data_IF_491516160480
#
_entry.id   IF_491516160480
#
_cell.length_a   1.000
_cell.length_b   1.000
_cell.length_c   1.000
_cell.angle_alpha   90.00
_cell.angle_beta   90.00
_cell.angle_gamma   90.00
#
_symmetry.space_group_name_H-M   'P 1'
#
loop_
_entity.id
_entity.type
_entity.pdbx_description
1 polymer ?
#
# COMPACT_ATOMS: atom_id res chain seq x y z
N UNK A 1 31.58 -69.74 -30.71
CA UNK A 1 33.30 -69.54 -29.83
C UNK A 1 34.00 -68.47 -29.57
N UNK A 2 34.71 -67.91 -28.78
CA UNK A 2 34.77 -68.22 -27.47
C UNK A 2 34.07 -66.94 -26.35
N UNK A 3 33.78 -67.50 -25.32
CA UNK A 3 33.74 -67.34 -23.88
C UNK A 3 34.00 -66.39 -23.26
N UNK A 4 33.45 -65.37 -22.38
CA UNK A 4 33.22 -66.13 -21.33
C UNK A 4 34.06 -65.98 -19.51
N UNK A 5 33.12 -66.08 -18.67
CA UNK A 5 33.30 -65.80 -17.53
C UNK A 5 32.90 -64.79 -16.65
N UNK A 6 31.80 -64.37 -16.02
CA UNK A 6 31.67 -65.06 -13.99
C UNK A 6 32.49 -64.04 -13.20
N UNK A 7 32.14 -63.67 -12.10
CA UNK A 7 31.04 -64.73 -11.27
C UNK A 7 31.05 -64.04 -9.74
N UNK A 8 29.92 -64.35 -9.03
CA UNK A 8 30.10 -64.40 -7.73
C UNK A 8 29.97 -63.12 -6.86
N UNK A 9 29.45 -62.96 -5.73
CA UNK A 9 28.29 -63.89 -4.75
C UNK A 9 27.05 -62.87 -4.52
N UNK A 10 26.12 -63.43 -4.24
CA UNK A 10 25.36 -64.31 -3.21
C UNK A 10 25.85 -64.28 -1.50
N UNK A 11 24.75 -63.96 -0.71
CA UNK A 11 24.81 -64.76 0.64
C UNK A 11 23.56 -63.70 1.05
N UNK A 12 22.40 -64.17 2.04
CA UNK A 12 22.09 -65.35 2.22
C UNK A 12 21.34 -64.78 3.46
N UNK A 13 20.22 -65.85 3.15
CA UNK A 13 18.40 -65.56 3.88
C UNK A 13 18.94 -65.74 5.33
N UNK A 14 17.98 -65.25 6.50
CA UNK A 14 17.26 -66.27 7.36
C UNK A 14 16.87 -64.97 8.80
N UNK A 15 15.27 -65.19 8.67
CA UNK A 15 14.47 -66.11 9.58
C UNK A 15 13.76 -66.19 10.90
N UNK A 16 12.69 -66.05 10.87
CA UNK A 16 11.52 -66.51 12.16
C UNK A 16 11.59 -65.78 12.87
N UNK A 17 10.02 -65.09 13.34
CA UNK A 17 9.11 -65.90 13.64
C UNK A 17 8.73 -66.14 15.52
N UNK A 18 8.13 -66.16 16.17
CA UNK A 18 7.90 -66.33 17.77
C UNK A 18 8.29 -65.62 18.61
N UNK A 19 7.38 -64.83 19.19
CA UNK A 19 5.96 -64.93 20.50
C UNK A 19 6.41 -65.07 21.78
N UNK A 20 6.36 -64.57 22.69
CA UNK A 20 6.50 -65.21 24.46
C UNK A 20 6.46 -64.29 25.40
N UNK A 21 4.72 -63.47 25.61
CA UNK A 21 4.16 -63.66 26.61
C UNK A 21 4.46 -62.79 27.80
N UNK A 22 3.81 -62.20 28.36
CA UNK A 22 2.92 -61.76 29.59
C UNK A 22 3.87 -61.24 31.04
N UNK A 23 3.95 -59.97 31.85
CA UNK A 23 3.13 -59.73 33.07
C UNK A 23 2.75 -58.78 33.39
N UNK A 24 1.42 -58.44 33.87
CA UNK A 24 1.35 -57.09 34.87
C UNK A 24 1.56 -56.27 34.76
N UNK A 25 0.80 -54.86 34.71
CA UNK A 25 1.49 -53.53 35.09
C UNK A 25 -0.57 -52.46 34.95
N UNK A 26 -1.26 -52.45 36.04
CA UNK A 26 -1.90 -51.26 36.06
C UNK A 26 -2.61 -50.52 35.56
N UNK A 27 -3.74 -50.51 34.92
CA UNK A 27 -4.63 -49.78 34.52
C UNK A 27 -5.17 -48.60 35.07
N UNK A 28 -4.29 -47.40 35.33
CA UNK A 28 -4.62 -46.31 35.96
C UNK A 28 -5.14 -45.44 35.02
N UNK A 29 -6.49 -45.21 35.09
CA UNK A 29 -7.46 -44.47 34.44
C UNK A 29 -7.12 -42.81 34.76
N UNK A 30 -6.12 -42.31 34.44
CA UNK A 30 -6.54 -40.80 34.32
C UNK A 30 -7.21 -39.93 33.69
N UNK A 31 -8.39 -39.67 33.70
CA UNK A 31 -8.99 -38.58 32.85
C UNK A 31 -8.59 -37.06 33.10
N UNK A 32 -7.13 -36.61 31.72
CA UNK A 32 -7.33 -35.84 31.87
C UNK A 32 -8.34 -35.36 31.15
N UNK A 33 -9.02 -34.16 31.72
CA UNK A 33 -9.95 -33.48 31.21
C UNK A 33 -9.08 -32.20 30.15
N UNK A 34 -8.23 -32.74 29.10
CA UNK A 34 -8.02 -31.68 28.63
C UNK A 34 -9.05 -30.42 28.11
N UNK A 35 -9.04 -29.58 28.49
CA UNK A 35 -9.81 -28.13 28.24
C UNK A 35 -9.13 -28.08 27.00
N UNK A 36 -9.66 -28.07 26.26
CA UNK A 36 -9.47 -27.67 24.80
C UNK A 36 -9.46 -26.30 24.80
N UNK A 37 -8.44 -25.54 25.16
CA UNK A 37 -8.96 -23.98 24.82
C UNK A 37 -9.19 -23.27 22.87
N UNK A 38 -10.26 -23.83 22.62
CA UNK A 38 -10.63 -23.03 21.29
C UNK A 38 -9.91 -22.05 20.85
N UNK A 39 -8.79 -21.77 20.77
CA UNK A 39 -8.30 -20.31 20.12
C UNK A 39 -9.02 -20.27 18.81
N UNK A 40 -10.08 -19.48 18.71
CA UNK A 40 -10.46 -18.76 17.26
C UNK A 40 -9.47 -18.62 16.16
N UNK A 41 -9.44 -19.41 15.50
CA UNK A 41 -8.73 -19.38 14.02
C UNK A 41 -9.81 -18.12 13.39
N UNK A 42 -9.18 -17.56 13.09
CA UNK A 42 -10.22 -15.94 12.80
C UNK A 42 -9.54 -15.54 11.42
N UNK A 43 -7.98 -15.67 11.41
CA UNK A 43 -6.89 -14.80 10.33
C UNK A 43 -6.56 -15.70 9.40
N UNK A 44 -6.32 -17.16 9.50
CA UNK A 44 -5.83 -18.45 8.78
C UNK A 44 -6.07 -18.80 7.35
N UNK A 45 -6.69 -17.46 6.24
CA UNK A 45 -7.48 -17.69 5.28
C UNK A 45 -6.74 -16.34 4.38
N UNK A 46 -6.34 -15.66 4.04
CA UNK A 46 -5.22 -14.81 3.15
C UNK A 46 -4.09 -15.14 2.79
N UNK A 47 -2.98 -16.24 3.61
CA UNK A 47 -1.57 -16.20 3.52
C UNK A 47 -1.50 -17.22 2.36
N UNK A 48 -2.66 -17.74 1.70
CA UNK A 48 -2.51 -18.53 0.73
C UNK A 48 -2.69 -17.99 -0.61
N UNK A 49 -3.44 -16.50 -0.88
CA UNK A 49 -3.89 -16.42 -2.33
C UNK A 49 -2.56 -15.84 -3.14
N UNK A 50 -2.83 -16.21 -3.71
CA UNK A 50 -2.10 -15.84 -5.15
C UNK A 50 -2.44 -15.06 -6.53
N UNK A 51 -1.69 -14.46 -7.06
CA UNK A 51 -2.13 -13.77 -7.96
C UNK A 51 -1.26 -13.50 -9.59
N UNK A 52 -1.34 -13.51 -10.37
CA UNK A 52 -0.85 -13.54 -11.83
C UNK A 52 -0.58 -11.51 -12.06
N UNK A 53 0.66 -11.56 -12.19
CA UNK A 53 1.19 -10.28 -13.14
C UNK A 53 1.56 -10.51 -14.61
N UNK A 54 0.62 -10.54 -15.44
CA UNK A 54 0.99 -10.90 -17.14
C UNK A 54 1.04 -9.53 -18.07
N UNK A 55 2.49 -9.75 -18.25
CA UNK A 55 2.86 -8.40 -19.34
C UNK A 55 3.47 -9.25 -20.54
N UNK A 56 2.86 -9.08 -22.03
CA UNK A 56 2.91 -9.66 -22.96
C UNK A 56 2.97 -10.94 -22.99
N UNK A 57 3.43 -11.54 -23.01
CA UNK A 57 3.49 -13.29 -23.20
C UNK A 57 4.06 -14.05 -21.86
N UNK A 58 4.46 -13.14 -20.74
CA UNK A 58 5.06 -13.17 -19.51
C UNK A 58 4.24 -13.30 -18.19
N UNK A 59 4.60 -14.44 -17.50
CA UNK A 59 3.77 -14.31 -16.34
C UNK A 59 4.26 -14.92 -15.11
N UNK A 60 3.92 -13.37 -14.16
CA UNK A 60 4.61 -13.35 -12.59
C UNK A 60 3.83 -14.00 -11.65
N UNK A 61 3.84 -14.57 -10.61
CA UNK A 61 2.89 -15.18 -9.90
C UNK A 61 3.75 -14.60 -8.51
N UNK A 62 2.99 -13.65 -8.06
CA UNK A 62 3.34 -13.11 -6.66
C UNK A 62 1.90 -13.04 -5.72
N UNK A 63 1.95 -13.32 -4.06
CA UNK A 63 2.30 -14.08 -3.11
C UNK A 63 1.47 -12.02 -2.06
N UNK A 64 0.19 -11.32 -1.73
CA UNK A 64 0.48 -10.32 -1.07
C UNK A 64 1.33 -10.32 0.11
N UNK A 65 1.91 -9.16 0.06
CA UNK A 65 2.80 -8.55 1.32
C UNK A 65 1.95 -8.11 2.25
N UNK A 66 2.05 -8.24 3.22
CA UNK A 66 1.71 -8.03 5.01
C UNK A 66 0.73 -9.60 5.60
N UNK A 67 0.41 -9.32 6.74
CA UNK A 67 -0.42 -10.41 7.62
C UNK A 67 -1.36 -10.20 7.64
N UNK A 68 -2.03 -9.40 6.76
CA UNK A 68 -3.84 -8.95 7.46
C UNK A 68 -4.44 -8.48 8.82
N UNK A 69 -3.24 -7.97 9.41
CA UNK A 69 -3.38 -6.99 10.70
C UNK A 69 -3.11 -5.89 10.57
N UNK A 70 -2.04 -5.28 9.83
CA UNK A 70 -2.11 -3.62 9.80
C UNK A 70 -3.05 -2.64 8.58
N UNK A 71 -3.81 -1.91 8.68
CA UNK A 71 -4.51 -1.46 7.49
C UNK A 71 -3.44 -0.91 6.55
N UNK A 72 -3.60 -0.72 5.17
CA UNK A 72 -2.85 -0.04 4.05
C UNK A 72 -2.59 1.16 4.22
N UNK A 73 -2.89 2.26 4.84
CA UNK A 73 -3.04 3.47 5.45
C UNK A 73 -1.81 3.61 5.96
N UNK A 74 -1.84 2.72 7.02
CA UNK A 74 -0.90 2.44 8.71
C UNK A 74 0.50 1.94 8.10
N UNK A 75 0.17 0.83 6.98
CA UNK A 75 1.56 -0.12 6.67
C UNK A 75 2.37 1.39 5.25
N UNK A 76 1.35 2.27 4.93
CA UNK A 76 1.61 3.14 3.75
C UNK A 76 2.48 4.14 4.58
N UNK A 77 1.66 4.83 5.71
CA UNK A 77 1.93 5.91 6.32
C UNK A 77 2.69 7.20 5.60
N UNK A 78 1.73 7.86 4.59
CA UNK A 78 2.34 9.03 3.65
C UNK A 78 2.23 9.71 4.97
N UNK A 79 2.99 10.79 4.97
CA UNK A 79 3.29 12.07 5.59
C UNK A 79 3.48 13.26 4.88
N UNK A 80 2.76 14.46 4.63
CA UNK A 80 3.38 15.49 4.11
C UNK A 80 3.52 16.89 5.39
N UNK A 81 4.47 17.94 4.82
CA UNK A 81 4.20 18.82 6.10
C UNK A 81 2.85 19.55 6.51
N UNK A 82 1.86 18.86 5.69
CA UNK A 82 0.51 19.23 5.57
C UNK A 82 -0.66 18.50 6.91
N UNK A 83 -0.02 17.38 6.45
CA UNK A 83 -0.58 16.31 7.62
C UNK A 83 0.15 16.22 8.99
N UNK A 84 1.58 16.33 8.65
CA UNK A 84 2.84 16.20 9.85
C UNK A 84 3.49 17.18 9.93
N UNK A 85 4.04 17.98 10.87
CA UNK A 85 4.66 18.63 11.17
C UNK A 85 6.35 18.47 10.47
N UNK A 86 6.61 17.21 10.33
CA UNK A 86 7.90 16.74 9.77
C UNK A 86 7.76 15.99 8.73
N UNK A 87 6.84 15.82 8.23
CA UNK A 87 6.69 15.06 6.63
C UNK A 87 7.14 15.61 5.77
N UNK A 88 7.83 14.63 4.71
CA UNK A 88 8.38 15.00 4.11
C UNK A 88 7.98 14.33 2.12
N UNK A 89 6.36 14.32 2.34
CA UNK A 89 6.20 14.16 1.10
C UNK A 89 6.59 12.80 0.54
N UNK A 90 6.42 11.78 1.67
CA UNK A 90 6.46 10.08 1.42
C UNK A 90 6.02 9.05 2.23
N UNK A 91 6.19 8.03 1.97
CA UNK A 91 5.87 6.97 2.61
C UNK A 91 6.60 7.29 3.57
N UNK A 92 6.37 6.65 5.39
CA UNK A 92 7.32 6.90 6.50
C UNK A 92 7.07 4.84 6.83
N UNK A 93 6.19 4.37 6.24
CA UNK A 93 5.68 2.93 6.55
C UNK A 93 6.37 2.24 5.72
N UNK A 94 6.71 1.94 4.26
CA UNK A 94 7.62 1.64 3.46
C UNK A 94 8.98 1.83 3.21
N UNK A 95 9.90 2.58 4.34
CA UNK A 95 11.22 2.16 4.42
C UNK A 95 11.90 1.97 4.02
N UNK A 96 11.69 0.30 4.41
CA UNK A 96 12.24 -0.96 3.86
C UNK A 96 12.41 -2.03 2.93
N UNK A 97 11.63 -1.11 2.03
CA UNK A 97 10.79 -1.93 0.87
C UNK A 97 11.39 -0.34 -0.26
N UNK A 98 11.68 0.58 -0.09
CA UNK A 98 11.63 1.41 -0.82
C UNK A 98 12.93 1.10 -1.89
N UNK A 99 12.94 1.54 -3.31
CA UNK A 99 14.19 1.20 -4.35
C UNK A 99 13.68 2.59 -4.76
N UNK A 100 15.25 3.16 -5.12
CA UNK A 100 15.85 3.87 -5.50
C UNK A 100 15.44 3.96 -6.70
N UNK A 101 15.07 5.42 -8.02
CA UNK A 101 14.93 5.27 -9.04
C UNK A 101 13.98 3.83 -9.82
N UNK A 102 12.74 3.20 -8.84
CA UNK A 102 12.33 2.42 -9.11
C UNK A 102 10.41 2.65 -8.86
N UNK A 103 10.01 2.63 -9.70
CA UNK A 103 8.65 2.01 -9.87
C UNK A 103 8.24 0.30 -9.00
N UNK A 104 7.26 0.36 -8.31
CA UNK A 104 6.90 -0.70 -7.52
C UNK A 104 5.50 -0.70 -7.72
N UNK A 105 4.89 -2.18 -8.26
CA UNK A 105 3.69 -2.45 -8.15
C UNK A 105 3.58 -3.63 -7.32
N UNK A 106 2.42 -3.81 -6.15
CA UNK A 106 2.15 -5.09 -5.63
C UNK A 106 0.95 -5.12 -4.89
N UNK A 107 0.07 -6.19 -4.22
CA UNK A 107 -0.67 -6.45 -3.65
C UNK A 107 -0.32 -6.22 -2.29
N UNK A 108 -1.25 -5.64 -1.40
CA UNK A 108 -0.90 -5.51 0.08
C UNK A 108 -2.28 -6.35 0.68
N UNK A 109 -1.86 -7.37 1.80
CA UNK A 109 -3.05 -8.14 2.69
C UNK A 109 -2.94 -7.32 3.80
N UNK A 110 -4.14 -6.28 3.83
CA UNK A 110 -4.27 -5.49 5.19
C UNK A 110 -5.85 -5.96 6.30
N UNK A 111 -5.55 -5.27 7.12
CA UNK A 111 -7.04 -6.05 7.94
C UNK A 111 -8.37 -5.39 7.46
N UNK A 112 -8.18 -4.49 6.41
CA UNK A 112 -9.52 -4.44 5.36
C UNK A 112 -9.47 -4.87 4.33
N UNK A 113 -8.33 -5.68 3.93
CA UNK A 113 -8.38 -6.77 2.81
C UNK A 113 -7.60 -6.39 2.54
N UNK A 114 -7.94 -6.55 0.38
CA UNK A 114 -6.43 -6.45 0.01
C UNK A 114 -6.43 -5.16 -1.07
N UNK A 115 -5.19 -5.00 -1.12
CA UNK A 115 -4.88 -3.33 -1.98
C UNK A 115 -3.89 -3.59 -3.08
N UNK A 116 -4.27 -2.89 -4.13
CA UNK A 116 -3.48 -2.96 -5.24
C UNK A 116 -2.32 -1.82 -4.44
N UNK A 117 -1.39 -1.42 -4.74
CA UNK A 117 0.06 -0.54 -4.32
C UNK A 117 0.69 -0.48 -5.34
N UNK A 118 0.86 0.80 -5.58
CA UNK A 118 1.84 1.42 -6.07
C UNK A 118 2.83 2.39 -5.21
N UNK A 119 4.07 2.17 -5.45
CA UNK A 119 5.46 2.95 -4.97
C UNK A 119 6.69 3.09 -5.64
N UNK A 120 6.54 4.64 -5.72
CA UNK A 120 7.74 5.05 -6.92
C UNK A 120 8.85 5.69 -5.43
N UNK A 121 9.78 4.91 -6.13
CA UNK A 121 10.97 6.19 -5.95
C UNK A 121 11.65 5.73 -4.56
N UNK A 122 12.81 6.27 -3.86
CA UNK A 122 12.69 6.16 -2.37
C UNK A 122 13.29 7.87 -1.42
N UNK A 123 12.72 7.27 -0.34
CA UNK A 123 13.02 8.63 0.96
C UNK A 123 14.56 8.48 1.28
N UNK A 124 15.01 9.16 1.35
CA UNK A 124 16.82 9.70 2.14
C UNK A 124 17.94 9.75 0.50
N UNK A 125 17.63 9.08 -0.58
CA UNK A 125 18.11 9.47 -2.09
C UNK A 125 18.60 11.09 -2.24
N UNK A 126 19.71 11.53 -2.67
CA UNK A 126 20.27 12.65 -3.15
C UNK A 126 19.53 13.17 -4.77
N UNK A 127 19.45 11.85 -5.47
CA UNK A 127 19.47 11.46 -7.22
C UNK A 127 18.10 11.12 -6.98
N UNK A 128 17.44 11.59 -7.98
CA UNK A 128 15.74 11.13 -8.16
C UNK A 128 14.73 11.80 -8.65
N UNK A 129 13.60 11.96 -8.21
CA UNK A 129 12.20 12.65 -8.70
C UNK A 129 12.43 11.93 -9.66
N UNK A 130 10.98 12.36 -10.49
CA UNK A 130 10.26 11.23 -11.95
C UNK A 130 8.53 11.88 -12.06
N UNK A 131 7.82 11.54 -13.12
CA UNK A 131 7.06 11.76 -13.63
C UNK A 131 6.58 10.48 -14.33
N UNK A 132 5.60 10.24 -13.39
CA UNK A 132 4.39 8.90 -13.89
C UNK A 132 3.24 9.37 -14.14
N UNK A 133 2.53 9.12 -15.54
CA UNK A 133 1.04 9.04 -15.90
C UNK A 133 0.56 7.61 -15.40
N UNK A 134 -0.41 7.15 -15.38
CA UNK A 134 -1.04 5.82 -15.05
C UNK A 134 -2.72 5.86 -15.77
N UNK A 135 -3.21 5.12 -16.34
CA UNK A 135 -4.45 4.50 -16.93
C UNK A 135 -4.72 3.30 -16.40
N UNK A 136 -5.98 3.42 -15.44
CA UNK A 136 -5.92 1.86 -14.29
C UNK A 136 -7.12 1.64 -14.24
N UNK A 137 -7.85 0.13 -14.84
CA UNK A 137 -9.15 -0.41 -15.46
C UNK A 137 -9.39 -1.34 -14.99
N UNK A 138 -10.39 -1.68 -15.04
CA UNK A 138 -11.24 -2.94 -14.55
C UNK A 138 -11.16 -2.95 -12.87
N UNK A 139 -10.70 -2.01 -11.98
CA UNK A 139 -11.12 -2.17 -10.55
C UNK A 139 -12.34 -1.94 -10.03
N UNK A 140 -12.44 -2.92 -9.59
CA UNK A 140 -13.85 -2.95 -8.22
C UNK A 140 -14.94 -2.12 -8.14
N UNK A 141 -16.40 -1.89 -8.62
CA UNK A 141 -17.13 -0.53 -8.39
C UNK A 141 -17.05 -0.89 -6.43
N UNK A 142 -16.57 -1.30 -5.61
CA UNK A 142 -17.04 -1.42 -4.47
C UNK A 142 -15.81 -1.29 -3.69
N UNK A 143 -14.44 -0.88 -4.35
CA UNK A 143 -12.83 -0.72 -3.91
C UNK A 143 -13.34 1.27 -3.91
N UNK A 144 -11.86 1.28 -3.33
CA UNK A 144 -11.87 3.08 -2.98
C UNK A 144 -9.87 2.88 -2.90
N UNK A 145 -9.77 4.19 -3.26
CA UNK A 145 -7.83 4.83 -3.37
C UNK A 145 -8.37 4.77 -1.64
N UNK A 146 -7.50 4.03 -0.62
CA UNK A 146 -7.52 4.09 0.48
C UNK A 146 -6.25 5.31 1.03
N UNK A 147 -5.11 5.05 -0.23
CA UNK A 147 -4.31 6.35 -0.43
C UNK A 147 -4.25 6.85 -1.35
N UNK A 148 -4.67 8.17 -1.75
CA UNK A 148 -3.87 8.79 -2.70
C UNK A 148 -2.83 10.22 -1.99
N UNK A 149 -1.93 9.76 -2.44
CA UNK A 149 -0.85 10.80 -1.75
C UNK A 149 -1.23 12.17 -2.58
N UNK A 150 -0.76 13.11 -1.40
CA UNK A 150 -0.82 14.49 -1.72
C UNK A 150 -2.31 14.70 -1.32
N UNK A 151 -2.71 14.67 -0.87
CA UNK A 151 -4.93 15.12 -0.38
C UNK A 151 -5.41 16.05 -0.04
N UNK A 152 -4.11 17.16 -0.32
CA UNK A 152 -4.27 18.39 0.50
C UNK A 152 -4.58 19.25 -0.64
N UNK A 153 -4.70 20.53 -0.56
CA UNK A 153 -5.03 21.97 -1.28
C UNK A 153 -3.80 22.26 -2.13
N UNK A 154 -3.86 22.19 -3.25
CA UNK A 154 -2.49 22.47 -4.13
C UNK A 154 -1.61 21.42 -4.22
N UNK A 155 -2.55 20.03 -4.29
CA UNK A 155 -1.50 19.06 -4.59
C UNK A 155 -0.99 19.38 -6.07
N UNK A 156 0.35 18.36 -6.19
CA UNK A 156 1.06 18.61 -7.77
C UNK A 156 0.57 17.44 -8.44
N UNK A 157 0.09 16.22 -7.99
CA UNK A 157 -0.91 15.15 -8.33
C UNK A 157 -2.18 15.01 -9.01
N UNK A 158 -2.64 14.50 -9.59
CA UNK A 158 -3.78 14.31 -10.27
C UNK A 158 -4.34 13.22 -9.96
N UNK A 159 -5.61 12.98 -9.74
CA UNK A 159 -6.01 11.83 -9.25
C UNK A 159 -7.79 12.10 -9.77
N UNK A 160 -7.97 11.13 -10.93
CA UNK A 160 -9.41 11.33 -11.74
C UNK A 160 -9.88 10.41 -11.37
N UNK A 161 -11.05 10.05 -10.75
CA UNK A 161 -11.58 8.45 -10.82
C UNK A 161 -13.07 8.43 -11.50
N UNK A 162 -13.37 7.73 -11.82
CA UNK A 162 -14.66 6.75 -12.62
C UNK A 162 -14.88 5.38 -11.82
N UNK A 163 -16.29 5.10 -12.14
CA UNK A 163 -16.49 3.38 -11.62
C UNK A 163 -15.90 2.54 -11.51
N UNK A 164 -15.06 2.31 -12.24
CA UNK A 164 -14.17 1.40 -12.55
C UNK A 164 -12.82 1.40 -13.71
N UNK A 165 -12.50 2.86 -13.25
CA UNK A 165 -11.05 2.81 -13.30
C UNK A 165 -10.34 4.50 -13.04
N UNK A 166 -9.13 4.63 -13.12
CA UNK A 166 -8.47 5.88 -12.57
C UNK A 166 -7.75 6.54 -13.28
N UNK A 167 -7.48 7.29 -13.76
CA UNK A 167 -6.73 8.23 -14.21
C UNK A 167 -5.85 9.21 -13.48
N UNK A 168 -4.48 8.94 -13.21
CA UNK A 168 -3.47 9.10 -11.93
C UNK A 168 -2.60 9.39 -12.59
N UNK A 169 -1.66 11.17 -11.79
CA UNK A 169 -0.70 11.62 -12.56
C UNK A 169 0.22 11.67 -11.18
N UNK A 170 0.93 11.42 -11.68
CA UNK A 170 2.63 11.51 -10.31
C UNK A 170 3.51 12.52 -10.67
N UNK A 171 3.78 13.11 -9.64
CA UNK A 171 5.08 13.79 -9.83
C UNK A 171 5.71 13.97 -8.22
N UNK A 172 7.34 13.94 -8.41
CA UNK A 172 8.09 13.92 -7.22
C UNK A 172 9.24 14.59 -7.29
N UNK A 173 9.73 15.61 -6.70
CA UNK A 173 11.20 15.96 -7.08
C UNK A 173 11.84 14.86 -6.26
N UNK A 174 13.29 14.71 -6.55
CA UNK A 174 14.25 13.72 -5.33
C UNK A 174 14.08 14.01 -4.09
N UNK A 175 14.73 12.68 -3.16
CA UNK A 175 14.27 12.35 -1.95
C UNK A 175 13.13 12.31 -1.01
N UNK A 176 12.27 11.77 -2.07
CA UNK A 176 10.61 11.63 -1.43
C UNK A 176 10.09 10.39 -2.11
N UNK A 177 9.15 9.98 -1.98
CA UNK A 177 8.24 8.96 -2.57
C UNK A 177 6.78 8.85 -3.00
N UNK A 178 6.47 8.60 -3.81
CA UNK A 178 4.98 8.76 -4.19
C UNK A 178 4.41 7.91 -4.20
N UNK A 179 3.05 7.51 -4.89
CA UNK A 179 2.04 6.60 -5.53
C UNK A 179 0.67 6.65 -4.88
N UNK A 180 0.22 5.63 -4.27
CA UNK A 180 -0.59 5.35 -3.67
C UNK A 180 -1.32 4.03 -3.68
N UNK A 181 -2.32 3.85 -3.12
CA UNK A 181 -2.96 2.06 -2.82
C UNK A 181 -4.60 2.27 -3.14
N UNK A 182 -5.33 1.07 -3.94
CA UNK A 182 -6.62 0.93 -3.83
C UNK A 182 -7.02 -0.13 -2.89
N UNK A 183 -7.96 -0.13 -2.27
CA UNK A 183 -8.73 -0.66 -1.70
C UNK A 183 -9.66 -1.73 -2.40
N UNK A 184 -9.68 -3.03 -2.66
CA UNK A 184 -11.02 -3.84 -3.25
C UNK A 184 -10.61 -5.08 -3.80
N UNK A 185 -9.83 -5.40 -3.86
CA UNK A 185 -9.31 -6.67 -4.47
C UNK A 185 -9.85 -8.01 -3.91
N UNK A 186 -10.49 -7.76 -2.57
CA UNK A 186 -11.30 -8.60 -2.02
C UNK A 186 -12.47 -9.00 -2.78
N UNK A 187 -12.93 -8.24 -3.43
CA UNK A 187 -14.37 -8.32 -3.81
C UNK A 187 -14.67 -9.44 -5.00
N UNK A 188 -16.00 -9.78 -4.79
CA UNK A 188 -16.38 -10.89 -6.16
C UNK A 188 -16.58 -10.25 -6.96
N UNK A 189 -16.21 -9.10 -7.42
CA UNK A 189 -16.27 -8.75 -8.70
C UNK A 189 -14.92 -8.01 -9.17
N UNK A 190 -14.08 -8.55 -8.44
CA UNK A 190 -12.82 -8.37 -8.85
C UNK A 190 -12.52 -9.69 -9.99
N UNK A 191 -11.83 -9.11 -11.32
CA UNK A 191 -11.45 -10.14 -11.99
C UNK A 191 -10.12 -10.04 -12.65
N UNK A 192 -9.65 -9.04 -13.21
CA UNK A 192 -8.29 -8.51 -13.84
C UNK A 192 -8.39 -7.03 -13.65
N UNK A 193 -7.24 -6.33 -13.03
CA UNK A 193 -6.92 -5.06 -13.17
C UNK A 193 -5.73 -5.08 -14.53
N UNK A 194 -6.04 -3.38 -15.70
CA UNK A 194 -5.24 -3.46 -16.28
C UNK A 194 -4.68 -2.32 -16.02
N UNK A 195 -2.96 -2.00 -15.89
CA UNK A 195 -2.47 -0.75 -15.13
C UNK A 195 -1.15 -0.60 -16.97
N UNK A 196 -1.78 0.27 -17.48
CA UNK A 196 -1.04 1.04 -18.56
C UNK A 196 -0.16 2.30 -17.43
N UNK A 197 1.21 2.16 -17.90
CA UNK A 197 1.90 3.30 -16.80
C UNK A 197 3.13 3.93 -17.66
N UNK A 198 2.76 5.43 -17.91
CA UNK A 198 3.91 5.92 -18.90
C UNK A 198 5.17 6.52 -17.74
N UNK A 199 5.87 6.36 -18.10
CA UNK A 199 7.09 7.08 -17.36
C UNK A 199 8.05 7.92 -17.97
N UNK A 200 8.48 9.03 -17.07
CA UNK A 200 9.62 9.56 -17.55
C UNK A 200 9.07 10.43 -18.84
N UNK A 201 9.81 10.51 -20.08
CA UNK A 201 9.47 11.63 -21.01
C UNK A 201 7.98 11.19 -21.95
N UNK A 202 7.53 9.96 -21.53
CA UNK A 202 6.22 9.29 -21.75
C UNK A 202 5.30 9.79 -21.68
N UNK A 203 5.70 10.12 -20.35
CA UNK A 203 4.34 10.72 -19.03
C UNK A 203 4.14 12.17 -19.46
N UNK A 204 2.72 12.61 -19.31
CA UNK A 204 2.34 13.75 -19.81
C UNK A 204 2.77 15.10 -18.63
N UNK A 205 3.32 14.37 -17.71
CA UNK A 205 4.03 15.52 -16.51
C UNK A 205 5.42 15.80 -16.90
N UNK A 206 6.10 15.42 -18.15
CA UNK A 206 7.14 15.50 -18.33
C UNK A 206 7.80 16.24 -19.50
N UNK A 207 8.48 17.35 -19.14
CA UNK A 207 9.37 17.62 -17.56
C UNK A 207 8.53 18.11 -16.48
N UNK A 208 8.95 18.16 -15.33
CA UNK A 208 8.22 18.60 -14.21
C UNK A 208 8.80 19.95 -14.15
N UNK A 209 8.05 21.50 -14.34
CA UNK A 209 8.85 22.74 -14.26
C UNK A 209 9.38 23.04 -12.83
N UNK A 210 8.90 22.16 -11.72
CA UNK A 210 9.37 22.70 -10.25
C UNK A 210 10.25 21.76 -9.77
N UNK A 211 10.98 21.08 -11.18
CA UNK A 211 12.03 19.89 -10.29
C UNK A 211 13.39 20.57 -10.21
N UNK A 212 14.39 20.48 -9.43
CA UNK A 212 15.52 20.23 -8.79
C UNK A 212 16.08 19.84 -10.11
N UNK A 213 17.54 20.37 -10.88
CA UNK A 213 18.33 20.22 -12.06
C UNK A 213 17.82 19.81 -13.00
N UNK A 214 18.41 19.07 -14.36
CA UNK A 214 17.72 19.10 -15.32
C UNK A 214 16.76 17.00 -15.04
N UNK A 215 16.03 17.34 -16.29
CA UNK A 215 15.19 16.32 -16.16
C UNK A 215 15.63 14.77 -16.05
N UNK A 216 17.20 14.76 -16.45
CA UNK A 216 17.92 13.69 -16.59
C UNK A 216 18.11 13.23 -15.67
N UNK A 217 18.17 13.82 -14.31
CA UNK A 217 18.06 13.49 -13.35
C UNK A 217 17.31 13.37 -12.19
N UNK A 218 15.89 13.21 -13.30
CA UNK A 218 14.54 13.16 -12.31
C UNK A 218 13.47 12.08 -13.29
N UNK A 219 14.62 10.72 -12.88
CA UNK A 219 13.99 9.52 -13.79
C UNK A 219 13.83 8.28 -13.08
N UNK A 220 12.82 7.92 -13.53
CA UNK A 220 12.53 5.98 -13.37
C UNK A 220 13.14 5.29 -13.94
N UNK A 221 14.23 4.64 -13.15
CA UNK A 221 15.26 3.77 -14.14
C UNK A 221 14.63 2.00 -14.64
N UNK A 222 13.66 1.79 -13.28
CA UNK A 222 13.10 0.39 -13.22
C UNK A 222 11.86 0.72 -13.44
N UNK A 223 10.75 -0.81 -13.36
CA UNK A 223 9.73 -1.19 -12.91
C UNK A 223 9.36 -2.09 -12.60
N UNK A 224 9.24 -2.75 -11.30
CA UNK A 224 9.05 -4.57 -10.77
C UNK A 224 7.65 -4.58 -10.18
N UNK A 225 7.36 -5.18 -10.57
CA UNK A 225 6.31 -6.32 -9.11
C UNK A 225 7.22 -6.82 -8.27
N UNK A 226 6.38 -6.77 -6.92
CA UNK A 226 7.16 -7.21 -5.55
C UNK A 226 6.05 -8.30 -5.18
N UNK A 227 6.32 -9.70 -4.81
CA UNK A 227 5.94 -10.47 -4.38
C UNK A 227 5.92 -10.16 -2.78
N UNK A 228 5.24 -10.98 -2.17
CA UNK A 228 5.25 -10.95 -0.36
C UNK A 228 6.05 -11.34 0.30
N UNK A 229 6.83 -12.19 -0.78
CA UNK A 229 8.54 -12.65 -0.22
C UNK A 229 9.34 -11.84 0.04
N UNK A 230 9.10 -10.94 -0.80
CA UNK A 230 10.06 -9.49 -0.97
C UNK A 230 11.28 -9.56 -2.31
N UNK A 231 10.77 -10.98 -3.14
CA UNK A 231 11.57 -11.15 -4.55
C UNK A 231 10.66 -10.09 -5.15
N UNK A 232 11.46 -9.22 -5.90
CA UNK A 232 11.07 -8.66 -7.54
C UNK A 232 11.02 -8.78 -8.69
N UNK A 233 10.70 -8.92 -9.78
CA UNK A 233 10.55 -9.30 -11.15
C UNK A 233 10.42 -8.31 -11.71
N UNK A 234 11.58 -7.79 -12.81
CA UNK A 234 11.31 -6.43 -13.62
C UNK A 234 10.49 -6.88 -14.73
N UNK A 235 9.74 -5.69 -14.90
CA UNK A 235 8.59 -5.09 -15.87
C UNK A 235 9.20 -4.64 -16.84
N UNK A 236 8.85 -4.63 -18.37
CA UNK A 236 8.98 -3.65 -19.39
C UNK A 236 8.49 -2.19 -18.72
N UNK A 237 9.01 -1.28 -18.92
CA UNK A 237 8.31 0.10 -18.57
C UNK A 237 7.19 0.45 -19.83
N UNK A 238 7.57 -0.04 -20.97
CA UNK A 238 6.76 0.47 -22.14
C UNK A 238 5.61 -0.30 -22.53
N UNK A 239 5.16 -1.32 -21.44
CA UNK A 239 3.95 -2.32 -22.01
C UNK A 239 3.06 -2.31 -20.98
N UNK A 240 1.96 -2.54 -20.88
CA UNK A 240 0.70 -2.44 -19.90
C UNK A 240 0.91 -3.94 -19.01
N UNK A 241 0.47 -3.97 -17.94
CA UNK A 241 0.06 -4.88 -17.02
C UNK A 241 -0.96 -5.58 -16.77
N UNK A 242 -1.80 -6.68 -16.58
CA UNK A 242 -2.90 -7.40 -16.10
C UNK A 242 -2.67 -7.69 -14.57
N UNK A 243 -3.25 -7.74 -13.73
CA UNK A 243 -3.28 -8.57 -12.43
C UNK A 243 -4.65 -8.93 -12.25
N UNK A 244 -4.42 -9.82 -11.99
CA UNK A 244 -5.75 -11.21 -12.13
C UNK A 244 -5.37 -11.89 -10.30
N UNK A 245 -6.44 -12.73 -9.54
CA UNK A 245 -6.34 -13.71 -8.37
C UNK A 245 -6.26 -15.03 -9.95
N UNK A 246 -4.95 -16.29 -9.53
CA UNK A 246 -4.62 -17.08 -9.97
C UNK A 246 -3.54 -17.45 -10.03
N UNK A 247 -2.99 -18.29 -11.03
CA UNK A 247 -1.49 -18.68 -10.90
C UNK A 247 -1.08 -19.26 -12.50
N UNK A 248 -0.33 -19.15 -12.63
CA UNK A 248 0.67 -19.32 -14.07
C UNK A 248 0.30 -20.40 -14.83
N UNK A 249 -0.16 -21.68 -13.85
CA UNK A 249 -0.10 -22.82 -14.72
C UNK A 249 -1.88 -23.18 -14.61
N UNK A 250 -2.68 -22.61 -13.41
CA UNK A 250 -3.86 -22.46 -13.54
C UNK A 250 -4.80 -21.30 -14.32
N UNK A 251 -4.20 -20.52 -14.39
CA UNK A 251 -5.01 -19.06 -15.02
C UNK A 251 -5.90 -18.68 -14.37
N UNK A 252 -6.82 -17.50 -14.68
CA UNK A 252 -7.31 -16.36 -13.59
C UNK A 252 -8.72 -17.00 -13.19
N UNK A 253 -8.69 -16.90 -11.75
CA UNK A 253 -9.62 -17.52 -11.21
C UNK A 253 -10.32 -16.04 -10.47
N UNK A 254 -11.86 -16.54 -10.30
CA UNK A 254 -12.17 -15.33 -9.29
C UNK A 254 -12.06 -15.04 -7.78
N UNK A 255 -11.78 -14.22 -7.33
CA UNK A 255 -11.77 -14.10 -5.86
C UNK A 255 -13.25 -14.64 -5.02
N UNK A 256 -13.34 -15.17 -4.51
CA UNK A 256 -13.74 -16.19 -3.51
C UNK A 256 -13.52 -15.68 -1.91
N UNK A 257 -14.27 -15.31 -1.24
CA UNK A 257 -14.08 -14.35 0.06
C UNK A 257 -14.32 -15.63 0.84
N UNK A 258 -13.15 -15.86 1.72
CA UNK A 258 -12.98 -17.02 2.62
C UNK A 258 -14.11 -16.08 3.76
N UNK A 259 -15.42 -16.97 3.77
CA UNK A 259 -16.33 -16.78 5.05
C UNK A 259 -15.67 -16.21 6.42
N UNK A 260 -15.47 -14.98 6.98
CA UNK A 260 -14.72 -14.84 7.90
C UNK A 260 -16.56 -15.71 8.64
N UNK A 261 -16.00 -16.40 9.57
CA UNK A 261 -16.76 -17.77 10.63
C UNK A 261 -17.50 -16.15 11.31
N UNK A 262 -18.71 -16.35 11.44
CA UNK A 262 -19.83 -15.08 12.64
C UNK A 262 -19.90 -16.24 13.39
N UNK A 263 -18.93 -15.16 14.54
CA UNK A 263 -19.13 -15.96 15.73
C UNK A 263 -20.11 -15.56 16.56
N UNK A 264 -20.97 -16.83 16.46
CA UNK A 264 -22.51 -16.51 16.97
C UNK A 264 -22.35 -16.19 18.64
N UNK A 265 -22.58 -14.93 18.50
CA UNK A 265 -22.53 -14.64 20.27
C UNK A 265 -23.65 -15.58 21.04
N UNK A 266 -23.61 -16.43 21.74
CA UNK A 266 -24.11 -17.45 22.74
C UNK A 266 -25.31 -15.94 23.41
N UNK A 267 -26.31 -16.07 23.26
CA UNK A 267 -27.08 -15.22 24.08
C UNK A 267 -26.53 -15.61 25.62
N UNK A 268 -26.17 -14.69 26.03
CA UNK A 268 -26.01 -14.43 27.67
C UNK A 268 -27.71 -14.06 28.30
N UNK A 269 -27.98 -15.35 28.75
CA UNK A 269 -29.27 -15.51 29.64
C UNK A 269 -28.77 -14.24 30.96
N UNK A 270 -29.57 -13.36 30.69
CA UNK A 270 -29.54 -12.03 31.94
C UNK A 270 -30.30 -12.30 32.80
N UNK A 271 -29.60 -13.07 34.20
CA UNK A 271 -30.57 -13.39 35.45
C UNK A 271 -31.06 -12.08 35.96
N UNK A 272 -32.40 -11.99 36.23
CA UNK A 272 -33.00 -10.40 37.33
C UNK A 272 -32.48 -10.85 38.67
N UNK A 273 -32.15 -9.43 38.83
CA UNK A 273 -31.93 -8.86 40.51
C UNK A 273 -32.32 -7.66 40.71
N UNK A 274 -33.31 -7.82 41.13
CA UNK A 274 -33.82 -5.86 41.08
C UNK A 274 -33.26 -5.04 42.52
N UNK A 275 -32.63 -4.11 42.27
CA UNK A 275 -32.87 -3.23 43.23
C UNK A 275 -33.05 -2.14 42.71
N UNK A 276 -34.54 -1.30 43.42
CA UNK A 276 -35.22 -0.18 43.66
C UNK A 276 -34.08 1.39 43.85
N UNK A 277 -34.17 2.45 43.40
CA UNK A 277 -33.96 3.79 44.00
C UNK A 277 -33.74 4.87 43.20
N UNK A 278 -35.03 5.37 43.14
CA UNK A 278 -35.46 6.76 42.72
C UNK A 278 -34.22 7.57 42.77
N UNK A 279 -34.54 8.27 41.44
CA UNK A 279 -34.62 9.78 41.88
C UNK A 279 -34.63 10.78 40.14
N UNK A 280 -35.67 11.13 40.54
CA UNK A 280 -36.84 12.51 39.99
C UNK A 280 -36.39 13.84 39.11
N UNK A 281 -35.74 14.05 38.20
CA UNK A 281 -36.13 15.90 37.55
C UNK A 281 -36.54 15.68 36.36
N UNK A 282 -37.68 16.28 36.32
CA UNK A 282 -38.73 16.27 34.87
C UNK A 282 -38.35 17.99 34.02
N UNK A 283 -38.39 17.93 33.31
CA UNK A 283 -38.40 18.50 32.37
C UNK A 283 -38.85 20.16 32.04
N UNK A 284 -38.13 21.10 31.65
CA UNK A 284 -39.33 21.68 30.90
C UNK A 284 -38.17 23.08 30.04
N UNK A 285 -38.17 23.90 28.16
CA UNK A 285 -37.94 23.96 28.32
C UNK A 285 -38.13 25.80 28.24
N UNK A 286 -37.32 26.70 27.59
CA UNK A 286 -37.97 28.26 27.38
C UNK A 286 -37.35 29.40 26.55
N UNK A 287 -37.61 29.53 25.39
CA UNK A 287 -37.65 30.98 24.77
C UNK A 287 -36.27 31.40 24.25
N UNK A 288 -36.97 32.41 23.04
CA UNK A 288 -36.24 33.33 22.40
C UNK A 288 -36.39 34.52 23.24
N UNK A 289 -35.42 35.43 23.05
CA UNK A 289 -35.67 37.23 23.18
C UNK A 289 -35.12 38.04 21.79
N UNK A 290 -35.98 39.07 20.87
CA UNK A 290 -35.90 39.27 20.32
C UNK A 290 -35.28 41.40 20.58
N UNK A 291 -34.68 41.89 20.16
CA UNK A 291 -34.52 42.79 19.71
C UNK A 291 -32.93 43.53 19.25
N UNK A 292 -32.85 44.23 18.14
CA UNK A 292 -33.53 45.51 17.43
C UNK A 292 -32.31 46.31 17.54
N UNK A 293 -32.30 46.68 16.21
CA UNK A 293 -31.95 48.21 16.15
C UNK A 293 -30.30 48.73 15.77
N UNK A 294 -30.18 50.10 15.17
CA UNK A 294 -29.83 50.91 14.69
C UNK A 294 -28.32 50.72 13.78
N UNK A 295 -28.11 51.07 12.51
CA UNK A 295 -28.31 52.09 11.91
C UNK A 295 -26.96 52.98 11.27
N UNK A 296 -26.76 53.02 10.20
CA UNK A 296 -25.63 53.89 9.58
C UNK A 296 -25.37 53.51 8.18
N UNK A 297 -25.87 54.26 7.57
CA UNK A 297 -25.44 54.20 5.91
C UNK A 297 -24.44 55.94 6.25
N UNK A 298 -23.34 55.15 5.11
CA UNK A 298 -22.13 56.71 4.68
C UNK A 298 -21.14 55.39 4.01
N UNK A 299 -21.88 56.02 2.70
CA UNK A 299 -21.56 56.74 1.90
C UNK A 299 -19.62 57.16 1.49
N UNK A 300 -19.37 57.18 0.16
CA UNK A 300 -17.99 57.18 0.10
C UNK A 300 -16.50 56.83 0.07
N UNK A 301 -15.98 56.56 -0.52
CA UNK A 301 -14.96 56.73 -1.30
C UNK A 301 -14.45 56.33 -2.36
N UNK A 302 -14.76 56.16 -3.80
CA UNK A 302 -13.75 55.86 -4.91
C UNK A 302 -12.21 56.24 -4.99
N UNK A 303 -11.26 55.61 -4.87
CA UNK A 303 -9.93 55.69 -5.18
C UNK A 303 -9.14 54.25 -5.96
N UNK A 304 -9.31 55.12 -7.43
CA UNK A 304 -8.69 54.49 -8.43
C UNK A 304 -6.73 55.14 -8.05
N UNK A 305 -6.15 54.39 -7.73
CA UNK A 305 -5.03 54.86 -8.40
C UNK A 305 -3.97 53.58 -9.31
N UNK A 306 -3.49 53.97 -10.33
CA UNK A 306 -2.68 53.23 -10.99
C UNK A 306 -1.33 53.35 -10.29
N UNK A 307 -0.47 52.09 -10.77
CA UNK A 307 1.14 52.25 -11.59
C UNK A 307 1.88 51.70 -10.87
N UNK A 308 2.96 51.40 -11.17
CA UNK A 308 4.48 50.93 -10.62
C UNK A 308 4.96 49.49 -9.82
N UNK A 309 5.12 48.38 -10.34
CA UNK A 309 6.39 48.46 -11.03
C UNK A 309 7.61 48.54 -10.77
N UNK A 310 8.30 47.84 -10.87
CA UNK A 310 10.07 47.29 -9.73
C UNK A 310 9.90 46.34 -8.74
N UNK A 311 10.31 45.71 -8.72
CA UNK A 311 11.27 45.22 -7.27
C UNK A 311 11.65 44.03 -6.56
N UNK A 312 12.16 43.31 -7.53
CA UNK A 312 12.93 41.85 -7.50
C UNK A 312 14.19 41.78 -8.32
N UNK A 313 14.83 42.48 -8.59
CA UNK A 313 16.48 42.18 -9.08
C UNK A 313 17.78 42.66 -8.47
N UNK A 314 17.43 42.44 -6.77
CA UNK A 314 18.88 42.78 -6.27
C UNK A 314 20.00 41.53 -4.92
N UNK A 315 19.36 40.30 -5.14
CA UNK A 315 19.47 39.49 -4.54
C UNK A 315 20.46 38.81 -5.32
N UNK A 316 20.85 38.24 -6.59
CA UNK A 316 21.64 37.48 -7.25
C UNK A 316 22.94 38.32 -7.29
N UNK A 317 23.77 39.43 -7.08
CA UNK A 317 24.21 40.54 -7.20
C UNK A 317 25.43 39.85 -5.75
N UNK A 318 24.76 39.35 -5.00
CA UNK A 318 25.63 39.36 -3.70
C UNK A 318 26.03 38.21 -3.62
N UNK A 319 25.62 37.27 -3.75
CA UNK A 319 26.29 35.96 -4.11
C UNK A 319 27.19 35.31 -4.89
N UNK A 320 27.13 36.08 -6.12
CA UNK A 320 28.29 35.91 -7.09
C UNK A 320 29.57 36.18 -6.36
N UNK A 321 29.12 37.49 -5.54
CA UNK A 321 30.63 38.68 -5.37
C UNK A 321 31.07 37.46 -3.90
N UNK A 322 30.39 36.87 -3.14
CA UNK A 322 31.06 36.07 -1.88
C UNK A 322 31.47 34.79 -2.63
N UNK A 323 30.93 33.90 -3.68
CA UNK A 323 31.57 33.44 -4.15
C UNK A 323 32.95 33.58 -5.10
N UNK A 324 33.08 34.88 -5.53
CA UNK A 324 34.32 35.14 -6.13
C UNK A 324 35.42 35.20 -5.09
N UNK A 325 34.78 36.06 -3.90
CA UNK A 325 35.75 36.31 -2.69
C UNK A 325 36.25 34.98 -1.89
N UNK A 326 35.80 33.97 -1.70
CA UNK A 326 35.95 32.15 -1.64
C UNK A 326 36.64 31.76 -2.31
N UNK A 327 36.59 31.87 -3.57
CA UNK A 327 37.50 31.02 -4.51
C UNK A 327 39.26 32.44 -4.77
N UNK A 328 39.32 33.43 -4.06
CA UNK A 328 40.20 34.12 -3.85
C UNK A 328 41.30 33.25 -2.59
N UNK A 329 40.46 33.04 -1.39
CA UNK A 329 41.31 32.70 -0.09
C UNK A 329 41.37 31.65 -0.34
N UNK A 330 41.19 30.55 -1.55
CA UNK A 330 41.98 28.77 -1.47
C UNK A 330 43.15 29.36 -2.71
N UNK A 331 43.64 29.99 -3.00
CA UNK A 331 44.76 30.24 -3.79
C UNK A 331 45.67 30.74 -3.67
N UNK A 332 45.86 31.46 -2.12
CA UNK A 332 47.26 31.58 -1.10
C UNK A 332 47.38 30.56 -0.40
#
# INVERSE_FOLDING_TARGET
MPRGCSRIADIEQRGEQEMGNLWTGTVTLAVLLAAIVAVPATVAAQDEQTFVVVQGSECVQITPLGDGTQSVENFYDYRSTTTTARGQYTSYGTRDIQLSQTSQVFVYAGSEGLSLVFLHDRFGDDDGGFAATADISGLPTDGEWAIEDDSYTNRDDVFRHSATSSHIEWVSNGNRTDGGAFRGLGSSNYRTISVDIAFNDESNRYPFDEWQGSPSQNQLEEWVVRSGSGETTELDMDEPIEISPGTCSGGISTFTPTETATSTSTPTMSASAETDSDQSSTAAPIQADESTESGGAGVMSNNTVNDLGVGVATVLAAIVVLLALLALVRQN
#
